data_IF_373567821702
#
_entry.id   IF_373567821702
#
_cell.length_a   1.000
_cell.length_b   1.000
_cell.length_c   1.000
_cell.angle_alpha   90.00
_cell.angle_beta   90.00
_cell.angle_gamma   90.00
#
_symmetry.space_group_name_H-M   'P 1'
#
loop_
_entity.id
_entity.type
_entity.pdbx_description
1 polymer ?
#
# COMPACT_ATOMS: atom_id res chain seq x y z
N UNK A 1 -17.54 -6.68 -17.43
CA UNK A 1 -16.84 -5.37 -17.55
C UNK A 1 -15.34 -6.03 -16.40
N UNK A 2 -14.46 -5.86 -17.28
CA UNK A 2 -12.86 -5.83 -16.66
C UNK A 2 -12.61 -4.68 -15.37
N UNK A 3 -12.48 -5.55 -14.09
CA UNK A 3 -12.46 -4.55 -13.03
C UNK A 3 -11.35 -3.76 -12.55
N UNK A 4 -10.87 -2.52 -13.27
CA UNK A 4 -9.58 -1.72 -13.59
C UNK A 4 -9.24 -1.31 -11.99
N UNK A 5 -9.72 -1.64 -10.54
CA UNK A 5 -9.27 -1.21 -9.35
C UNK A 5 -8.00 -1.99 -8.92
N UNK A 6 -7.12 -1.85 -8.50
CA UNK A 6 -6.71 -2.50 -7.48
C UNK A 6 -6.57 -2.71 -6.05
N UNK A 7 -6.72 -3.83 -5.67
CA UNK A 7 -6.98 -4.20 -4.09
C UNK A 7 -5.92 -4.95 -3.89
N UNK A 8 -5.33 -4.37 -2.58
CA UNK A 8 -3.97 -4.94 -1.78
C UNK A 8 -4.56 -5.17 -0.76
N UNK A 9 -4.43 -6.30 0.09
CA UNK A 9 -4.96 -7.08 1.02
C UNK A 9 -3.63 -7.04 2.05
N UNK A 10 -3.22 -6.51 3.54
CA UNK A 10 -2.64 -6.26 3.65
C UNK A 10 -2.11 -6.92 4.65
N UNK A 11 -1.57 -8.39 4.62
CA UNK A 11 -0.97 -9.37 4.95
C UNK A 11 0.54 -9.11 5.34
N UNK A 12 0.72 -8.12 5.88
CA UNK A 12 1.61 -7.74 6.62
C UNK A 12 2.67 -8.50 7.60
N UNK A 13 1.00 -8.47 8.66
CA UNK A 13 1.78 -9.06 10.04
C UNK A 13 1.81 -9.98 10.45
N UNK A 14 2.82 -10.74 11.29
CA UNK A 14 2.71 -12.38 11.75
C UNK A 14 1.46 -12.48 12.13
N UNK A 15 1.12 -13.64 12.40
CA UNK A 15 -0.10 -14.47 13.01
C UNK A 15 0.57 -14.62 14.32
N UNK A 16 1.90 -14.64 15.11
CA UNK A 16 1.77 -15.02 16.41
C UNK A 16 1.40 -12.98 16.80
N UNK A 17 1.36 -11.94 16.23
CA UNK A 17 1.48 -11.00 17.05
C UNK A 17 -0.51 -10.70 17.36
N UNK A 18 -0.58 -11.44 18.52
CA UNK A 18 -2.08 -11.48 18.78
C UNK A 18 -2.66 -10.56 19.63
N UNK A 19 -1.58 -9.60 19.80
CA UNK A 19 -2.08 -8.19 20.36
C UNK A 19 -2.39 -7.34 19.44
N UNK A 20 -1.69 -7.01 18.53
CA UNK A 20 -2.26 -6.48 16.86
C UNK A 20 -3.25 -6.86 16.48
N UNK A 21 -3.99 -8.15 16.16
CA UNK A 21 -4.97 -8.78 16.04
C UNK A 21 -5.82 -7.83 16.34
N UNK A 22 -6.13 -7.26 17.32
CA UNK A 22 -6.81 -6.73 18.40
C UNK A 22 -6.83 -5.25 17.81
N UNK A 23 -6.24 -4.53 18.10
CA UNK A 23 -6.33 -3.50 17.26
C UNK A 23 -6.25 -3.20 15.30
N UNK A 24 -6.30 -4.42 14.71
CA UNK A 24 -6.19 -4.55 13.49
C UNK A 24 -8.05 -4.97 13.30
N UNK A 25 -8.72 -4.64 13.68
CA UNK A 25 -10.02 -4.97 13.46
C UNK A 25 -10.23 -3.58 12.74
N UNK A 26 -11.59 -3.86 11.63
CA UNK A 26 -11.80 -2.76 10.64
C UNK A 26 -11.89 -1.74 11.88
N UNK A 27 -11.33 -0.54 11.36
CA UNK A 27 -11.63 0.73 12.06
C UNK A 27 -10.94 1.11 13.11
N UNK A 28 -9.95 0.12 14.14
CA UNK A 28 -8.92 -0.17 14.98
C UNK A 28 -7.81 0.83 14.68
N UNK A 29 -7.43 1.68 15.34
CA UNK A 29 -6.03 2.43 15.74
C UNK A 29 -4.49 2.09 14.61
N UNK A 30 -4.32 0.41 15.01
CA UNK A 30 -3.55 0.01 14.43
C UNK A 30 -3.67 -0.46 12.41
N UNK A 31 -4.98 -0.44 12.60
CA UNK A 31 -5.31 -0.82 11.26
C UNK A 31 -5.32 0.45 10.11
N UNK A 32 -5.81 1.66 10.86
CA UNK A 32 -5.97 2.67 10.10
C UNK A 32 -4.21 3.39 9.72
N UNK A 33 -3.41 2.97 10.92
CA UNK A 33 -2.34 3.29 10.85
C UNK A 33 -1.11 2.47 9.59
N UNK A 34 -1.46 1.17 9.72
CA UNK A 34 -1.70 0.16 8.61
C UNK A 34 -1.46 1.05 7.47
N UNK A 35 -2.69 1.02 6.96
CA UNK A 35 -3.10 1.32 5.99
C UNK A 35 -3.03 2.54 5.33
N UNK A 36 -2.60 3.48 6.11
CA UNK A 36 -2.11 4.96 6.09
C UNK A 36 -0.55 4.69 5.46
N UNK A 37 0.12 3.84 6.00
CA UNK A 37 1.50 3.77 5.87
C UNK A 37 2.09 2.94 4.95
N UNK A 38 0.87 1.90 4.46
CA UNK A 38 0.91 1.81 2.87
C UNK A 38 1.15 2.58 1.98
N UNK A 39 -0.20 3.23 1.81
CA UNK A 39 -0.21 4.46 0.89
C UNK A 39 0.86 5.15 0.89
N UNK A 40 1.39 5.69 2.08
CA UNK A 40 2.32 6.67 1.92
C UNK A 40 4.01 5.87 1.57
N UNK A 41 4.28 4.63 2.05
CA UNK A 41 5.06 3.85 1.53
C UNK A 41 5.73 3.59 -0.06
N UNK A 42 4.32 2.93 -0.48
CA UNK A 42 3.99 2.53 -2.09
C UNK A 42 4.08 3.99 -2.80
N UNK A 43 4.10 5.19 -2.64
CA UNK A 43 3.65 6.33 -2.99
C UNK A 43 4.85 6.67 -3.87
N UNK A 44 5.87 6.21 -3.41
CA UNK A 44 7.49 6.16 -4.56
C UNK A 44 7.56 4.81 -5.27
N UNK A 45 6.70 4.14 -5.22
CA UNK A 45 6.83 2.80 -6.21
C UNK A 45 6.22 3.09 -7.55
N UNK A 46 4.62 3.84 -7.31
CA UNK A 46 3.30 3.78 -7.65
C UNK A 46 3.58 4.60 -8.98
N UNK A 47 3.51 4.10 -10.50
CA UNK A 47 3.71 4.68 -11.29
C UNK A 47 2.93 6.50 -11.82
N UNK A 48 4.54 7.49 -12.16
CA UNK A 48 3.82 8.80 -12.39
C UNK A 48 3.99 9.11 -13.84
N UNK A 49 2.71 9.50 -14.09
CA UNK A 49 2.18 9.98 -15.80
C UNK A 49 2.11 11.43 -14.97
N UNK A 50 0.59 11.55 -14.76
CA UNK A 50 0.01 12.53 -14.03
C UNK A 50 -0.32 12.89 -12.41
N UNK A 51 0.02 11.67 -11.69
CA UNK A 51 0.02 11.97 -10.35
C UNK A 51 -1.43 11.16 -9.78
N UNK A 52 -2.57 11.04 -11.16
CA UNK A 52 -3.91 10.79 -10.64
C UNK A 52 -3.81 9.12 -9.97
N UNK A 53 -2.96 8.13 -10.33
CA UNK A 53 -3.07 7.01 -10.00
C UNK A 53 -2.12 6.77 -8.10
N UNK A 54 -1.52 7.43 -8.04
CA UNK A 54 -0.60 7.60 -6.55
C UNK A 54 -1.79 8.19 -5.82
N UNK A 55 -2.32 9.69 -6.38
CA UNK A 55 -3.61 10.04 -5.68
C UNK A 55 -5.01 9.21 -5.85
N UNK A 56 -5.15 8.14 -6.27
CA UNK A 56 -6.19 7.29 -6.43
C UNK A 56 -6.02 6.62 -4.67
N UNK A 57 -5.21 6.27 -4.78
CA UNK A 57 -4.22 5.39 -3.07
C UNK A 57 -5.50 5.76 -1.79
N UNK A 58 -5.25 7.27 -2.03
CA UNK A 58 -5.44 7.91 -0.89
C UNK A 58 -7.16 8.54 -0.82
N UNK A 59 -7.80 8.72 -2.13
CA UNK A 59 -8.90 8.85 -2.21
C UNK A 59 -9.62 7.72 -2.26
N UNK A 60 -9.56 6.64 -2.80
CA UNK A 60 -10.38 5.59 -2.95
C UNK A 60 -10.34 4.36 -1.96
N UNK A 61 -9.25 4.77 -0.77
CA UNK A 61 -9.05 3.91 0.36
C UNK A 61 -9.63 4.31 1.40
N UNK A 62 -10.71 3.40 2.07
CA UNK A 62 -11.49 3.86 3.22
C UNK A 62 -10.36 3.29 4.36
N UNK A 63 -9.28 3.70 5.37
CA UNK A 63 -8.94 4.04 6.00
C UNK A 63 -9.12 3.29 7.10
N UNK A 64 -8.90 1.81 7.92
CA UNK A 64 -9.16 1.28 8.81
C UNK A 64 -9.71 0.05 7.97
N UNK A 65 -9.85 -0.27 6.53
CA UNK A 65 -10.86 -1.24 6.15
C UNK A 65 -9.51 -2.93 6.44
N UNK A 66 -8.40 -2.58 6.03
CA UNK A 66 -7.44 -3.26 5.59
C UNK A 66 -7.46 -4.09 4.24
N UNK A 67 -7.50 -2.65 3.42
CA UNK A 67 -7.34 -2.70 2.05
C UNK A 67 -7.35 -1.24 1.07
N UNK A 68 -6.42 -1.42 0.49
CA UNK A 68 -5.44 -0.18 0.07
C UNK A 68 -5.93 -0.59 -1.60
N UNK A 69 -6.65 0.50 -2.09
CA UNK A 69 -7.77 0.56 -3.28
C UNK A 69 -6.61 1.59 -4.61
N UNK A 70 -6.63 1.34 -5.33
CA UNK A 70 -6.50 2.22 -6.90
C UNK A 70 -7.38 1.76 -7.64
N UNK A 71 -8.24 3.19 -7.88
CA UNK A 71 -9.12 3.30 -8.77
C UNK A 71 -9.01 3.46 -10.09
N UNK A 72 -8.05 4.10 -10.86
CA UNK A 72 -8.11 5.19 -11.82
C UNK A 72 -8.22 4.19 -13.09
N UNK A 73 -8.49 4.37 -14.18
CA UNK A 73 -8.42 3.50 -15.41
C UNK A 73 -7.19 3.01 -15.21
N UNK A 74 -6.98 1.84 -16.07
CA UNK A 74 -5.66 1.30 -16.31
C UNK A 74 -5.01 0.71 -14.72
N UNK A 75 -5.84 0.65 -14.16
CA UNK A 75 -4.94 0.78 -12.51
C UNK A 75 -4.18 -0.41 -12.52
N UNK A 76 -4.98 -1.62 -12.55
CA UNK A 76 -5.04 -2.64 -12.53
C UNK A 76 -3.72 -3.72 -13.90
N UNK A 77 -3.81 -2.77 -15.09
CA UNK A 77 -3.13 -2.84 -16.42
C UNK A 77 -1.40 -2.87 -15.34
N UNK A 78 -1.65 -0.90 -15.11
CA UNK A 78 -0.49 -0.46 -14.66
C UNK A 78 0.53 -1.75 -13.71
N UNK A 79 -0.63 -1.92 -12.50
CA UNK A 79 0.34 -2.95 -11.19
C UNK A 79 0.54 -4.14 -12.05
N UNK A 80 0.28 -4.46 -12.87
CA UNK A 80 0.84 -5.73 -13.47
C UNK A 80 1.80 -5.89 -14.48
N UNK A 81 1.53 -4.77 -15.23
CA UNK A 81 2.28 -4.58 -16.40
C UNK A 81 3.50 -3.64 -16.71
N UNK A 82 3.48 -2.39 -15.40
CA UNK A 82 3.61 -1.49 -16.37
C UNK A 82 5.69 -1.40 -15.70
N UNK A 83 6.19 -0.99 -16.77
CA UNK A 83 7.64 -1.94 -17.05
C UNK A 83 8.63 -0.54 -16.97
N UNK A 84 7.93 -0.14 -15.75
CA UNK A 84 8.94 1.13 -15.30
C UNK A 84 9.76 1.99 -16.60
N UNK A 85 9.33 2.53 -17.31
CA UNK A 85 10.23 3.30 -18.61
C UNK A 85 9.76 4.73 -18.49
N UNK A 86 8.52 5.41 -17.39
CA UNK A 86 8.58 6.78 -17.31
C UNK A 86 9.56 7.38 -15.93
N UNK A 87 8.65 8.24 -16.02
CA UNK A 87 9.42 9.50 -14.79
C UNK A 87 9.98 8.44 -13.49
N UNK A 88 10.68 8.60 -13.22
CA UNK A 88 11.52 7.83 -11.71
C UNK A 88 11.41 6.21 -12.05
N UNK A 89 10.98 5.88 -13.42
CA UNK A 89 10.80 4.47 -13.41
C UNK A 89 11.78 3.18 -12.75
N UNK A 90 11.48 2.32 -13.07
CA UNK A 90 12.52 1.21 -12.19
C UNK A 90 13.61 0.80 -13.28
N UNK A 91 12.95 1.20 -14.85
CA UNK A 91 14.32 0.87 -15.85
C UNK A 91 15.17 1.93 -15.97
N UNK A 92 14.64 3.06 -15.57
CA UNK A 92 15.78 4.28 -15.10
C UNK A 92 16.23 4.96 -13.86
N UNK A 93 16.74 3.81 -13.07
CA UNK A 93 17.34 3.96 -12.46
C UNK A 93 16.35 4.44 -10.42
N UNK A 94 14.99 4.54 -10.81
CA UNK A 94 14.11 4.82 -9.94
C UNK A 94 13.12 3.44 -9.15
N UNK A 95 12.38 3.93 -9.08
CA UNK A 95 11.60 2.80 -8.14
C UNK A 95 10.28 2.39 -8.66
N UNK A 96 9.92 3.27 -9.47
CA UNK A 96 8.02 3.31 -10.40
C UNK A 96 8.03 2.39 -10.70
N UNK A 97 6.75 1.99 -11.08
CA UNK A 97 6.36 0.76 -11.79
C UNK A 97 5.50 -0.56 -11.06
N UNK A 98 5.07 -1.90 -11.85
CA UNK A 98 4.68 -2.36 -11.46
C UNK A 98 4.54 -3.01 -9.77
N UNK A 99 3.88 -3.86 -9.74
CA UNK A 99 3.73 -4.60 -8.49
C UNK A 99 4.32 -3.73 -7.13
N UNK A 100 3.95 -2.32 -7.40
CA UNK A 100 4.26 -1.40 -6.28
C UNK A 100 4.36 -1.73 -4.68
N UNK A 101 3.19 -2.30 -4.66
CA UNK A 101 2.73 -2.79 -2.98
C UNK A 101 4.18 -4.00 -3.13
N UNK A 102 4.33 -5.37 -3.71
CA UNK A 102 4.62 -6.33 -3.50
C UNK A 102 6.21 -5.59 -2.95
N UNK A 103 6.62 -5.08 -4.22
CA UNK A 103 8.08 -4.32 -4.05
C UNK A 103 8.62 -3.17 -2.89
N UNK A 104 7.42 -2.28 -2.54
CA UNK A 104 7.53 -1.94 -1.24
C UNK A 104 7.63 -2.64 0.28
N UNK A 105 6.87 -3.24 0.23
CA UNK A 105 7.19 -4.42 1.52
C UNK A 105 8.62 -5.04 1.80
N UNK A 106 9.19 -5.50 1.27
CA UNK A 106 10.39 -5.87 1.70
C UNK A 106 11.26 -4.58 2.54
N UNK A 107 10.65 -3.05 1.53
CA UNK A 107 11.63 -2.34 1.84
C UNK A 107 11.17 -1.37 3.22
N UNK A 108 10.18 -1.80 3.78
CA UNK A 108 9.22 -0.91 4.53
C UNK A 108 8.49 -1.29 5.49
N UNK A 109 8.77 -2.77 5.41
CA UNK A 109 7.94 -3.92 6.27
C UNK A 109 8.03 -3.64 7.45
N UNK A 110 9.61 -3.62 8.01
CA UNK A 110 9.92 -3.51 9.49
C UNK A 110 9.33 -2.35 10.11
N UNK A 111 9.47 -1.22 9.20
CA UNK A 111 8.94 0.21 9.60
C UNK A 111 7.61 0.07 10.10
N UNK A 112 7.20 -0.30 9.21
CA UNK A 112 5.80 -0.91 9.55
C UNK A 112 4.93 -0.89 10.64
N UNK A 113 5.97 -2.67 11.05
CA UNK A 113 5.49 -3.46 12.46
C UNK A 113 6.02 -2.92 13.32
N UNK A 114 7.13 -1.90 13.51
CA UNK A 114 7.42 -1.59 14.45
C UNK A 114 6.73 -0.17 14.92
N UNK A 115 6.06 0.58 14.44
CA UNK A 115 4.84 1.48 14.30
C UNK A 115 3.26 0.73 14.71
N UNK A 116 3.25 -0.92 14.54
CA UNK A 116 1.90 -1.38 15.05
C UNK A 116 2.33 -1.86 16.42
N UNK A 117 3.69 -2.02 16.45
CA UNK A 117 4.31 -2.25 17.72
C UNK A 117 3.81 -1.38 18.71
N UNK A 118 4.39 -0.31 18.44
CA UNK A 118 3.72 0.65 19.52
C UNK A 118 2.78 0.88 20.24
N UNK A 119 1.94 1.36 18.95
CA UNK A 119 0.47 1.76 19.11
C UNK A 119 -0.42 0.60 19.87
N UNK A 120 0.02 -1.12 19.92
CA UNK A 120 -0.54 -1.71 20.50
C UNK A 120 -0.05 -1.61 22.04
N UNK A 121 1.02 -1.00 22.03
CA UNK A 121 1.52 -0.70 23.84
C UNK A 121 1.24 0.25 24.25
N UNK A 122 0.82 0.71 23.65
CA UNK A 122 1.05 2.58 24.06
C UNK A 122 -0.64 2.39 24.70
N UNK A 123 -1.77 1.49 25.07
CA UNK A 123 -2.61 1.90 26.18
C UNK A 123 -2.59 1.77 27.12
#
# INVERSE_FOLDING_TARGET
MSDDRVKVKLEILPENLLLAKRSLNKGGKAQIFVDSEVIRCCDSYVPLRTGMLKRSGITATVKGSGMVHYNTPYARLNYYSNKGNGKEGMNKGGKRGRLWFERMKPDHKDSILNGVKKIVRSK
#
